data_IF_403537102592
#
_entry.id   IF_403537102592
#
_cell.length_a   1.000
_cell.length_b   1.000
_cell.length_c   1.000
_cell.angle_alpha   90.00
_cell.angle_beta   90.00
_cell.angle_gamma   90.00
#
_symmetry.space_group_name_H-M   'P 1'
#
loop_
_entity.id
_entity.type
_entity.pdbx_description
1 polymer ?
#
# COMPACT_ATOMS: atom_id res chain seq x y z
N UNK A 1 17.83 12.99 2.88
CA UNK A 1 16.47 13.84 2.86
C UNK A 1 15.33 12.71 3.02
N UNK A 2 13.96 13.23 3.62
CA UNK A 2 13.26 12.61 4.10
C UNK A 2 12.88 11.59 4.39
N UNK A 3 14.40 11.15 5.74
CA UNK A 3 14.02 10.01 6.27
C UNK A 3 14.04 8.48 5.13
N UNK A 4 13.80 7.72 5.56
CA UNK A 4 13.34 6.57 4.76
C UNK A 4 12.67 6.46 3.46
N UNK A 5 12.14 7.47 3.06
CA UNK A 5 11.39 8.01 1.62
C UNK A 5 12.43 8.10 0.67
N UNK A 6 13.84 8.25 1.11
CA UNK A 6 14.91 8.63 -0.14
C UNK A 6 16.34 7.91 0.75
N UNK A 7 16.29 7.14 1.51
CA UNK A 7 17.22 6.80 2.06
C UNK A 7 18.92 6.58 0.79
N UNK A 8 20.13 6.30 1.16
CA UNK A 8 21.51 6.04 0.27
C UNK A 8 21.40 4.46 -0.02
N UNK A 9 20.50 3.71 1.14
CA UNK A 9 20.90 2.05 0.83
C UNK A 9 19.03 1.55 1.02
N UNK A 10 18.71 0.74 0.02
CA UNK A 10 17.12 0.88 -0.17
C UNK A 10 16.82 -0.54 -0.83
N UNK A 11 15.65 -1.06 -0.17
CA UNK A 11 15.45 -2.12 -0.80
C UNK A 11 14.27 -1.35 -2.13
N UNK A 12 14.26 -2.69 -3.20
CA UNK A 12 13.78 -2.47 -4.09
C UNK A 12 13.08 -3.25 -4.77
N UNK A 13 12.02 -3.89 -5.21
CA UNK A 13 11.26 -4.83 -6.07
C UNK A 13 11.25 -4.72 -7.59
N UNK A 14 11.97 -5.09 -8.26
CA UNK A 14 12.74 -5.49 -9.37
C UNK A 14 11.82 -5.90 -10.50
N UNK A 15 11.33 -5.69 -11.62
CA UNK A 15 10.78 -6.38 -12.32
C UNK A 15 11.27 -6.18 -14.06
N UNK A 16 11.48 -7.17 -14.62
CA UNK A 16 12.05 -6.59 -16.49
C UNK A 16 11.61 -8.03 -17.11
N UNK A 17 11.15 -7.64 -17.84
CA UNK A 17 10.55 -8.17 -19.94
C UNK A 17 11.32 -8.01 -20.79
N UNK A 18 11.04 -8.99 -21.50
CA UNK A 18 11.69 -8.67 -23.09
C UNK A 18 10.83 -9.42 -24.23
N UNK A 19 10.63 -9.22 -25.08
CA UNK A 19 9.27 -9.32 -25.54
C UNK A 19 9.91 -9.64 -27.08
N UNK A 20 9.20 -10.66 -27.60
CA UNK A 20 9.55 -10.43 -29.34
C UNK A 20 9.38 -9.62 -30.28
N UNK A 21 8.37 -8.84 -29.59
CA UNK A 21 7.89 -7.42 -30.28
C UNK A 21 6.94 -6.68 -29.31
N UNK A 22 6.46 -5.58 -30.28
CA UNK A 22 5.98 -4.20 -29.32
C UNK A 22 4.39 -4.89 -29.12
N UNK A 23 3.58 -5.65 -29.54
CA UNK A 23 2.56 -5.83 -29.06
C UNK A 23 2.71 -6.80 -27.36
N UNK A 24 3.43 -7.77 -27.56
CA UNK A 24 3.99 -8.45 -26.61
C UNK A 24 3.99 -7.45 -25.26
N UNK A 25 5.39 -6.70 -25.48
CA UNK A 25 6.18 -6.12 -24.61
C UNK A 25 4.67 -5.18 -24.16
N UNK A 26 3.79 -4.65 -25.16
CA UNK A 26 2.54 -3.65 -24.34
C UNK A 26 2.01 -4.28 -23.30
N UNK A 27 1.62 -5.73 -23.75
CA UNK A 27 0.77 -6.76 -22.78
C UNK A 27 1.62 -6.82 -21.64
N UNK A 28 3.20 -7.22 -21.71
CA UNK A 28 3.61 -7.22 -20.46
C UNK A 28 3.47 -6.21 -19.72
N UNK A 29 3.57 -5.12 -20.05
CA UNK A 29 3.32 -3.40 -19.57
C UNK A 29 2.03 -3.37 -18.88
N UNK A 30 1.27 -3.62 -19.86
CA UNK A 30 -0.23 -3.31 -18.97
C UNK A 30 -0.41 -4.78 -17.73
N UNK A 31 0.20 -6.17 -17.97
CA UNK A 31 0.18 -7.11 -16.52
C UNK A 31 0.87 -6.24 -15.26
N UNK A 32 2.12 -5.41 -16.06
CA UNK A 32 2.70 -5.50 -14.37
C UNK A 32 1.53 -3.82 -13.65
N UNK A 33 0.78 -2.99 -14.87
CA UNK A 33 0.21 -2.04 -14.48
C UNK A 33 -1.02 -2.44 -13.71
N UNK A 34 -1.38 -3.36 -13.58
CA UNK A 34 -3.04 -4.58 -12.94
C UNK A 34 -2.09 -4.93 -11.79
N UNK A 35 -1.05 -5.57 -11.87
CA UNK A 35 -0.31 -6.40 -10.85
C UNK A 35 0.04 -5.23 -9.42
N UNK A 36 0.59 -4.45 -9.87
CA UNK A 36 1.03 -3.27 -9.27
C UNK A 36 -0.16 -2.35 -8.36
N UNK A 37 -1.07 -2.76 -9.45
CA UNK A 37 -2.31 -1.99 -8.82
C UNK A 37 -3.36 -2.60 -7.54
N UNK A 38 -2.71 -3.98 -7.94
CA UNK A 38 -3.44 -5.23 -6.79
C UNK A 38 -2.48 -5.20 -5.67
N UNK A 39 -1.26 -4.95 -5.96
CA UNK A 39 -0.25 -4.88 -5.02
C UNK A 39 -0.66 -4.29 -4.07
N UNK A 40 -0.56 -2.43 -4.26
CA UNK A 40 -1.40 -1.87 -3.61
C UNK A 40 -2.42 -1.71 -2.69
N UNK A 41 -3.32 -2.04 -3.40
CA UNK A 41 -5.01 -1.97 -2.78
C UNK A 41 -4.53 -3.15 -1.40
N UNK A 42 -3.57 -4.27 -1.89
CA UNK A 42 -3.38 -5.54 -0.74
C UNK A 42 -3.02 -4.67 0.63
N UNK A 43 -1.75 -3.61 0.00
CA UNK A 43 -1.22 -3.14 1.42
C UNK A 43 -2.10 -2.13 1.86
N UNK A 44 -3.29 -1.67 1.36
CA UNK A 44 -4.26 -0.45 1.92
C UNK A 44 -4.36 0.66 1.41
N UNK A 45 -3.00 1.24 0.21
CA UNK A 45 -2.76 1.73 -0.19
C UNK A 45 -3.44 2.66 -1.96
N UNK A 46 -4.52 3.41 -1.92
CA UNK A 46 -4.67 3.96 -3.01
C UNK A 46 -3.65 4.67 -3.99
N UNK A 47 -3.13 3.84 -5.05
CA UNK A 47 -1.79 4.57 -5.13
C UNK A 47 -2.21 4.88 -7.16
N UNK A 48 -2.15 5.69 -7.33
CA UNK A 48 -3.30 6.33 -8.71
C UNK A 48 -1.75 6.34 -9.89
N UNK A 49 -1.94 5.65 -10.74
CA UNK A 49 -0.74 5.38 -11.70
C UNK A 49 -0.92 6.45 -12.67
N UNK A 50 -0.38 7.66 -12.70
CA UNK A 50 0.16 8.49 -13.79
C UNK A 50 0.94 8.77 -14.73
N UNK A 51 0.35 9.36 -16.06
CA UNK A 51 1.27 9.57 -17.07
C UNK A 51 2.82 10.28 -16.13
N UNK A 52 3.91 9.74 -16.52
CA UNK A 52 4.75 10.52 -16.04
C UNK A 52 6.27 10.40 -17.51
N UNK A 53 7.25 11.42 -17.08
CA UNK A 53 8.25 11.72 -18.22
C UNK A 53 9.23 10.13 -17.85
N UNK A 54 10.13 10.22 -19.10
CA UNK A 54 10.71 8.87 -19.27
C UNK A 54 11.93 8.91 -18.12
N UNK A 55 12.50 10.39 -18.58
CA UNK A 55 13.81 11.09 -17.26
C UNK A 55 14.78 10.30 -18.31
N UNK A 56 16.40 10.75 -17.32
CA UNK A 56 17.46 9.96 -18.05
C UNK A 56 17.59 8.58 -18.89
N UNK A 57 16.78 7.93 -18.14
CA UNK A 57 16.28 6.07 -18.19
C UNK A 57 15.70 6.66 -19.72
N UNK A 58 14.56 7.16 -20.10
CA UNK A 58 14.06 7.33 -21.68
C UNK A 58 13.22 5.97 -21.73
N UNK A 59 12.58 5.77 -22.83
CA UNK A 59 11.52 5.20 -23.27
C UNK A 59 10.34 5.87 -24.26
N UNK A 60 9.75 4.94 -24.36
CA UNK A 60 8.71 5.83 -25.00
C UNK A 60 7.05 5.77 -24.53
N UNK A 61 7.78 4.70 -22.87
CA UNK A 61 6.08 4.69 -22.08
C UNK A 61 6.47 5.07 -20.60
N UNK A 62 5.81 5.36 -19.70
CA UNK A 62 6.10 5.43 -18.33
C UNK A 62 4.61 5.88 -17.52
N UNK A 63 4.51 5.05 -16.22
CA UNK A 63 3.62 5.54 -15.24
C UNK A 63 3.65 5.19 -14.04
N UNK A 64 4.17 6.00 -13.44
CA UNK A 64 4.59 6.26 -11.75
C UNK A 64 3.46 5.67 -10.96
N UNK A 65 3.09 5.48 -10.06
CA UNK A 65 2.38 4.90 -8.96
C UNK A 65 2.27 5.77 -7.71
N UNK A 66 1.29 6.82 -7.52
CA UNK A 66 1.84 8.09 -6.49
C UNK A 66 0.37 7.56 -5.79
N UNK A 67 0.91 7.66 -4.29
CA UNK A 67 -0.03 8.08 -3.39
C UNK A 67 0.01 9.38 -2.97
N UNK A 68 -1.37 9.48 -2.45
CA UNK A 68 -1.86 11.34 -1.98
C UNK A 68 -1.09 11.41 -0.50
N UNK A 69 -0.72 12.17 -0.64
CA UNK A 69 0.33 12.40 1.31
C UNK A 69 0.67 13.44 0.86
N UNK A 70 0.14 14.82 2.09
CA UNK A 70 0.54 16.09 2.16
C UNK A 70 1.90 16.50 2.09
N UNK A 71 2.76 15.04 2.76
CA UNK A 71 4.23 15.38 3.02
C UNK A 71 5.06 14.70 1.60
N UNK A 72 3.77 13.89 0.73
CA UNK A 72 4.98 14.16 -0.56
C UNK A 72 5.19 14.99 -1.70
N UNK A 73 7.09 14.64 -2.12
CA UNK A 73 8.10 15.09 -2.89
C UNK A 73 7.14 15.77 -4.11
N UNK A 74 6.31 15.11 -4.80
CA UNK A 74 5.63 15.06 -6.37
C UNK A 74 4.51 16.12 -6.49
N UNK A 75 4.19 17.02 -7.03
CA UNK A 75 3.07 17.38 -7.37
C UNK A 75 1.99 16.90 -8.56
N UNK A 76 0.83 16.56 -7.83
CA UNK A 76 0.35 16.19 -8.79
C UNK A 76 -1.39 16.63 -9.44
N UNK A 77 -1.99 15.95 -10.91
CA UNK A 77 -3.01 17.03 -11.21
C UNK A 77 -3.88 15.42 -11.84
N UNK A 78 -4.74 15.46 -11.73
CA UNK A 78 -5.83 14.23 -12.27
C UNK A 78 -7.18 14.63 -11.73
N UNK A 79 -7.78 13.83 -12.65
CA UNK A 79 -9.54 13.65 -12.48
C UNK A 79 -10.04 12.87 -11.01
N UNK A 80 -10.89 13.38 -10.73
CA UNK A 80 -11.44 13.09 -9.15
C UNK A 80 -11.88 11.53 -9.49
N UNK A 81 -12.22 11.42 -10.15
CA UNK A 81 -13.12 9.99 -10.81
C UNK A 81 -12.61 8.93 -10.59
N UNK A 82 -10.89 9.01 -10.85
CA UNK A 82 -9.95 8.04 -10.27
C UNK A 82 -9.59 7.37 -9.42
N UNK A 83 -10.41 8.04 -8.33
CA UNK A 83 -10.53 7.86 -6.50
C UNK A 83 -11.75 6.64 -6.95
N UNK A 84 -12.48 6.38 -6.95
CA UNK A 84 -13.80 5.59 -7.35
C UNK A 84 -12.99 4.00 -7.98
N UNK A 85 -11.88 4.04 -8.64
CA UNK A 85 -11.69 2.84 -9.43
C UNK A 85 -11.22 1.99 -8.05
N UNK A 86 -11.60 0.61 -8.38
CA UNK A 86 -10.68 -0.06 -7.61
C UNK A 86 -10.66 -1.35 -8.44
N UNK A 87 -9.89 -2.14 -8.07
CA UNK A 87 -9.62 -3.73 -8.75
C UNK A 87 -10.67 -4.78 -8.00
N UNK A 88 -10.69 -4.18 -6.71
CA UNK A 88 -11.02 -5.36 -5.44
C UNK A 88 -10.99 -6.72 -6.06
N UNK A 89 -11.93 -7.69 -5.96
CA UNK A 89 -11.81 -8.99 -6.22
C UNK A 89 -12.56 -9.45 -7.25
N UNK A 90 -12.11 -8.35 -8.04
CA UNK A 90 -11.90 -8.82 -10.05
C UNK A 90 -11.17 -9.83 -10.25
N UNK A 91 -11.87 -10.77 -10.71
CA UNK A 91 -10.61 -11.94 -10.93
C UNK A 91 -9.74 -11.50 -12.93
N UNK A 92 -8.86 -11.56 -12.87
CA UNK A 92 -8.06 -11.49 -13.68
C UNK A 92 -7.35 -12.33 -14.53
N UNK A 93 -7.40 -12.40 -16.12
CA UNK A 93 -7.04 -13.39 -16.82
C UNK A 93 -6.01 -12.31 -17.39
N UNK A 94 -4.36 -12.55 -16.73
CA UNK A 94 -3.18 -12.26 -16.79
C UNK A 94 -2.65 -12.59 -18.57
N UNK A 95 -3.28 -13.78 -18.92
CA UNK A 95 -3.05 -14.41 -20.74
C UNK A 95 -3.69 -13.79 -21.38
N UNK A 96 -4.80 -13.00 -21.45
CA UNK A 96 -6.09 -12.23 -22.40
C UNK A 96 -6.04 -10.99 -21.99
N UNK A 97 -4.93 -10.55 -23.18
CA UNK A 97 -4.41 -9.34 -24.14
C UNK A 97 -5.92 -8.27 -23.61
N UNK A 98 -6.69 -8.97 -24.43
CA UNK A 98 -8.08 -7.37 -24.58
C UNK A 98 -8.57 -7.44 -23.06
N UNK A 99 -8.65 -8.32 -22.03
CA UNK A 99 -9.20 -8.11 -20.73
C UNK A 99 -8.23 -7.10 -20.09
N UNK A 100 -6.93 -7.57 -20.00
CA UNK A 100 -5.67 -6.34 -19.85
C UNK A 100 -5.49 -5.06 -20.12
N UNK A 101 -6.10 -5.14 -21.70
CA UNK A 101 -6.14 -3.69 -22.37
C UNK A 101 -7.26 -3.01 -21.60
N UNK A 102 -8.49 -3.58 -21.45
CA UNK A 102 -9.32 -2.92 -20.78
C UNK A 102 -9.27 -2.35 -19.59
N UNK A 103 -8.49 -3.22 -18.90
CA UNK A 103 -8.15 -2.74 -17.10
C UNK A 103 -7.25 -1.38 -17.28
N UNK A 104 -6.25 -1.53 -18.26
CA UNK A 104 -5.36 -0.68 -18.78
C UNK A 104 -6.27 0.71 -18.87
N UNK A 105 -6.90 0.54 -19.91
CA UNK A 105 -7.59 1.76 -20.31
C UNK A 105 -8.32 2.55 -19.39
N UNK A 106 -9.32 1.51 -18.70
CA UNK A 106 -9.94 2.61 -17.66
C UNK A 106 -9.48 2.93 -16.55
N UNK A 107 -7.77 2.78 -15.98
CA UNK A 107 -7.51 3.52 -15.18
C UNK A 107 -6.38 4.44 -15.52
N UNK A 108 -6.30 4.60 -17.24
CA UNK A 108 -5.09 5.71 -18.00
C UNK A 108 -5.88 6.29 -18.12
N UNK A 109 -7.01 6.26 -18.96
CA UNK A 109 -8.15 6.97 -19.64
C UNK A 109 -8.75 8.61 -18.65
N UNK A 110 -8.51 8.29 -17.43
CA UNK A 110 -9.06 9.67 -16.56
C UNK A 110 -7.42 10.06 -17.06
N UNK A 111 -8.02 12.08 -16.91
CA UNK A 111 -6.22 12.79 -16.74
C UNK A 111 -5.46 12.62 -15.23
N UNK A 112 -4.79 11.87 -15.41
CA UNK A 112 -3.78 11.93 -14.26
C UNK A 112 -2.27 11.97 -15.38
N UNK A 113 -1.58 13.23 -14.13
CA UNK A 113 0.12 13.33 -14.62
C UNK A 113 0.93 14.01 -13.06
N UNK A 114 1.99 13.53 -13.74
CA UNK A 114 2.90 14.68 -12.67
C UNK A 114 2.94 15.97 -13.14
N UNK A 115 3.54 16.78 -12.13
CA UNK A 115 4.00 18.61 -12.67
C UNK A 115 4.92 18.61 -13.86
N UNK A 116 5.86 17.23 -14.04
CA UNK A 116 6.54 17.32 -15.67
C UNK A 116 5.78 17.16 -16.82
N UNK A 117 5.26 16.33 -16.53
CA UNK A 117 3.98 16.18 -17.74
C UNK A 117 2.45 16.33 -18.00
N UNK A 118 2.17 17.87 -16.76
CA UNK A 118 1.08 18.00 -16.41
C UNK A 118 0.78 19.38 -18.09
N UNK A 119 -0.21 19.68 -18.25
CA UNK A 119 -0.62 20.79 -19.69
C UNK A 119 -2.11 21.24 -18.91
N UNK A 120 -2.24 22.66 -18.34
CA UNK A 120 -3.06 22.97 -17.92
C UNK A 120 -3.83 23.11 -18.89
N UNK A 121 -3.63 23.79 -20.09
CA UNK A 121 -4.97 23.96 -21.22
C UNK A 121 -5.70 22.36 -22.06
N UNK A 122 -5.01 21.58 -21.70
CA UNK A 122 -5.32 19.90 -21.78
C UNK A 122 -6.64 19.61 -20.51
N UNK A 123 -5.84 19.99 -19.37
CA UNK A 123 -6.50 19.53 -17.96
C UNK A 123 -7.87 20.46 -18.11
N UNK A 124 -7.85 21.91 -18.52
CA UNK A 124 -9.04 22.50 -18.39
C UNK A 124 -10.11 21.85 -19.49
N UNK A 125 -9.51 21.66 -20.71
CA UNK A 125 -10.46 20.87 -21.66
C UNK A 125 -11.03 19.67 -21.26
N UNK A 126 -10.60 18.58 -20.38
CA UNK A 126 -11.11 17.44 -20.71
C UNK A 126 -11.51 17.13 -19.00
N UNK A 127 -11.02 17.59 -17.93
CA UNK A 127 -11.33 17.71 -16.90
C UNK A 127 -12.68 18.86 -16.57
N UNK A 128 -14.31 18.51 -15.83
CA UNK A 128 -14.75 19.44 -15.11
C UNK A 128 -13.98 20.28 -14.18
N UNK A 129 -14.62 21.36 -14.35
CA UNK A 129 -13.92 22.20 -12.70
C UNK A 129 -13.93 21.75 -11.72
N UNK A 130 -14.98 21.00 -11.36
CA UNK A 130 -15.43 20.37 -10.14
C UNK A 130 -14.68 18.96 -9.86
N UNK A 131 -14.21 18.53 -11.02
CA UNK A 131 -13.44 17.03 -11.19
C UNK A 131 -11.86 17.47 -10.98
N UNK A 132 -11.61 18.85 -11.17
CA UNK A 132 -9.89 18.37 -11.31
C UNK A 132 -9.74 18.69 -9.75
N UNK A 133 -8.69 17.71 -9.44
CA UNK A 133 -7.74 17.87 -8.11
C UNK A 133 -6.15 18.23 -8.56
N UNK A 134 -5.76 18.65 -7.43
CA UNK A 134 -4.48 18.57 -7.34
C UNK A 134 -4.19 18.76 -5.76
N UNK A 135 -2.71 17.87 -5.55
CA UNK A 135 -2.32 17.52 -4.80
C UNK A 135 -1.09 17.36 -4.43
N UNK A 136 -0.43 17.15 -3.44
CA UNK A 136 1.17 15.99 -3.23
C UNK A 136 0.84 14.71 -3.05
N UNK A 137 2.03 14.10 -3.66
CA UNK A 137 1.67 12.83 -3.28
C UNK A 137 3.59 12.29 -3.82
N UNK A 138 3.68 10.82 -3.31
CA UNK A 138 4.79 10.23 -2.92
C UNK A 138 4.88 9.17 -3.77
N UNK A 139 5.52 9.05 -4.73
CA UNK A 139 5.61 7.95 -5.72
C UNK A 139 6.32 6.58 -5.00
N UNK A 140 5.45 5.36 -5.77
CA UNK A 140 5.10 4.13 -4.41
C UNK A 140 6.45 3.20 -5.90
N UNK A 141 6.36 3.46 -6.83
CA UNK A 141 6.46 2.43 -8.10
C UNK A 141 6.04 3.66 -9.30
N UNK A 142 7.03 2.58 -10.66
CA UNK A 142 7.11 2.84 -11.66
C UNK A 142 7.56 2.09 -12.49
N UNK A 143 6.66 1.50 -13.81
CA UNK A 143 6.45 0.70 -14.91
C UNK A 143 6.85 1.94 -16.38
N UNK A 144 7.99 0.85 -17.35
CA UNK A 144 8.32 1.69 -17.68
C UNK A 144 8.09 0.27 -19.20
N UNK A 145 8.32 1.01 -20.35
CA UNK A 145 8.34 0.51 -21.48
C UNK A 145 9.53 1.10 -22.29
N UNK A 146 10.57 0.35 -23.11
CA UNK A 146 12.12 1.05 -23.52
C UNK A 146 11.81 0.83 -24.82
N UNK A 147 11.26 -0.26 -25.98
CA UNK A 147 11.07 -0.52 -27.11
C UNK A 147 12.67 -1.13 -27.21
N UNK A 148 13.01 -1.03 -28.32
CA UNK A 148 14.34 -1.56 -28.48
C UNK A 148 15.60 -1.15 -28.15
N UNK A 149 15.56 0.45 -27.50
CA UNK A 149 16.14 1.76 -27.29
C UNK A 149 18.04 0.54 -26.32
N UNK A 150 17.90 0.01 -25.92
CA UNK A 150 19.15 -1.00 -25.23
C UNK A 150 19.31 -1.95 -25.43
N UNK A 151 18.00 -2.62 -25.97
CA UNK A 151 18.45 -3.95 -26.94
C UNK A 151 19.21 -4.06 -28.09
N UNK A 152 18.67 -3.01 -29.01
CA UNK A 152 20.29 -2.53 -29.87
C UNK A 152 21.43 -2.46 -29.33
N UNK A 153 21.32 -1.69 -28.40
CA UNK A 153 22.88 -1.42 -28.43
C UNK A 153 23.58 -1.93 -27.57
N UNK A 154 22.72 -2.68 -26.82
CA UNK A 154 23.76 -4.46 -26.66
C UNK A 154 23.95 -5.08 -27.49
N UNK A 155 23.35 -5.55 -28.75
CA UNK A 155 22.87 -6.77 -29.56
C UNK A 155 22.11 -7.52 -29.23
N UNK A 156 20.93 -7.29 -28.24
CA UNK A 156 20.49 -8.32 -27.51
C UNK A 156 19.08 -8.66 -28.10
N UNK A 157 19.29 -9.73 -29.25
CA UNK A 157 18.59 -10.23 -29.68
C UNK A 157 18.41 -11.94 -29.85
N UNK A 158 17.08 -12.09 -30.12
CA UNK A 158 16.77 -13.14 -30.27
C UNK A 158 15.81 -13.77 -31.75
N UNK A 159 15.76 -15.07 -31.80
CA UNK A 159 14.85 -15.29 -33.28
C UNK A 159 13.40 -15.70 -33.12
N UNK A 160 12.69 -14.41 -33.91
CA UNK A 160 11.33 -14.15 -33.80
C UNK A 160 10.72 -16.09 -34.38
N UNK A 161 9.57 -15.95 -34.67
CA UNK A 161 8.60 -17.62 -34.74
C UNK A 161 9.20 -17.50 -36.69
N UNK A 162 9.60 -16.35 -37.25
CA UNK A 162 10.33 -16.88 -39.03
C UNK A 162 11.31 -17.25 -38.54
N UNK A 163 12.08 -17.38 -37.65
CA UNK A 163 13.46 -17.31 -37.82
C UNK A 163 14.66 -16.31 -38.19
N UNK A 164 13.80 -15.10 -38.04
CA UNK A 164 14.62 -13.82 -38.24
C UNK A 164 14.80 -13.24 -36.81
N UNK A 165 15.85 -13.19 -36.86
CA UNK A 165 17.00 -11.93 -35.65
C UNK A 165 16.13 -10.75 -35.54
N UNK A 166 16.11 -10.31 -34.19
CA UNK A 166 15.20 -9.25 -34.43
C UNK A 166 15.75 -8.52 -32.91
N UNK A 167 15.80 -7.36 -32.21
CA UNK A 167 16.18 -7.13 -30.87
C UNK A 167 14.79 -7.37 -30.16
N UNK A 168 15.25 -7.35 -28.98
CA UNK A 168 14.25 -7.40 -28.00
C UNK A 168 13.28 -6.45 -27.26
N UNK A 169 12.09 -6.10 -27.25
CA UNK A 169 11.60 -4.81 -26.93
C UNK A 169 11.49 -5.00 -25.16
N UNK A 170 12.31 -4.18 -24.67
CA UNK A 170 12.02 -4.47 -22.82
C UNK A 170 11.88 -3.46 -22.26
N UNK A 171 10.49 -4.05 -21.35
CA UNK A 171 10.40 -3.33 -20.15
C UNK A 171 10.87 -3.06 -18.77
N UNK A 172 11.05 -2.16 -17.77
CA UNK A 172 11.40 -2.36 -16.70
C UNK A 172 10.19 -1.69 -15.49
N UNK A 173 10.21 -2.53 -14.19
CA UNK A 173 9.46 -2.25 -13.05
C UNK A 173 9.51 -2.11 -11.73
N UNK A 174 9.70 -0.85 -11.12
CA UNK A 174 9.99 -1.17 -10.07
C UNK A 174 9.36 -0.49 -8.78
N UNK A 175 9.02 -1.22 -7.75
CA UNK A 175 8.51 -0.95 -6.27
C UNK A 175 9.65 -0.49 -5.03
N UNK A 176 9.67 0.62 -4.83
CA UNK A 176 10.45 1.17 -3.88
C UNK A 176 9.51 0.75 -2.63
N UNK A 177 10.40 -0.80 -1.86
CA UNK A 177 9.47 -0.94 -1.01
C UNK A 177 9.85 -0.56 0.65
N UNK A 178 11.13 -0.58 0.83
CA UNK A 178 11.40 0.68 1.90
C UNK A 178 10.62 2.18 1.83
N UNK A 179 10.30 2.59 0.97
CA UNK A 179 9.35 4.19 0.52
C UNK A 179 8.24 3.54 0.75
N UNK A 180 8.12 2.64 0.82
CA UNK A 180 6.34 1.76 1.02
C UNK A 180 6.07 2.25 2.67
N UNK A 181 7.07 1.41 3.33
CA UNK A 181 7.05 1.81 4.57
C UNK A 181 6.34 3.66 5.16
N UNK A 182 6.90 4.57 4.51
CA UNK A 182 6.73 5.63 4.95
C UNK A 182 5.75 6.31 4.28
N UNK A 183 4.93 5.96 2.84
CA UNK A 183 3.98 6.04 2.50
C UNK A 183 2.71 5.70 2.89
N UNK A 184 2.97 4.14 3.88
CA UNK A 184 1.73 3.47 4.18
C UNK A 184 1.62 4.92 5.53
N UNK A 185 2.35 5.25 6.35
CA UNK A 185 2.44 5.72 7.60
C UNK A 185 1.41 7.32 6.86
N UNK A 186 2.47 8.12 6.48
CA UNK A 186 1.76 9.09 5.66
C UNK A 186 0.50 9.51 4.72
N UNK A 187 -0.18 8.07 4.25
CA UNK A 187 -1.56 8.07 3.93
C UNK A 187 -2.43 7.54 4.83
N UNK A 188 -2.26 6.89 6.51
CA UNK A 188 -2.50 6.41 7.50
C UNK A 188 -2.28 6.34 8.99
N UNK A 189 -2.88 7.69 8.99
CA UNK A 189 -2.36 8.15 10.74
C UNK A 189 -3.94 9.39 10.73
N UNK A 190 -3.44 9.68 12.40
CA UNK A 190 -4.08 10.83 13.15
C UNK A 190 -3.07 11.50 13.76
N UNK A 191 -3.78 12.42 14.55
CA UNK A 191 -3.45 13.65 15.32
C UNK A 191 -2.05 12.32 16.73
N UNK A 192 -3.00 11.26 17.20
CA UNK A 192 -2.57 10.31 17.80
C UNK A 192 -1.50 9.06 17.11
N UNK A 193 -1.67 9.21 16.11
CA UNK A 193 -0.25 8.43 15.28
C UNK A 193 -0.68 7.34 14.21
N UNK A 194 -0.02 6.26 14.03
CA UNK A 194 -0.32 5.86 12.82
C UNK A 194 -1.72 4.69 12.85
N UNK A 195 -2.20 4.66 12.22
CA UNK A 195 -3.87 3.74 11.75
C UNK A 195 -3.03 2.55 10.40
N UNK A 196 -1.94 1.71 10.96
CA UNK A 196 -2.26 0.30 10.23
C UNK A 196 -3.35 -0.07 9.56
N UNK A 197 -3.02 -0.34 8.05
CA UNK A 197 -3.77 -1.26 7.06
C UNK A 197 -3.73 -2.74 7.92
N UNK A 198 -4.28 -3.41 8.18
CA UNK A 198 -4.72 -5.10 9.04
C UNK A 198 -3.21 -5.39 8.22
N UNK A 199 -3.35 -5.69 7.14
CA UNK A 199 -2.72 -6.66 5.85
C UNK A 199 -0.73 -6.29 6.09
N UNK A 200 -0.61 -5.00 6.78
CA UNK A 200 0.72 -4.75 6.49
C UNK A 200 1.33 -4.22 8.18
N UNK A 201 0.36 -4.41 8.94
CA UNK A 201 0.39 -4.40 10.81
C UNK A 201 1.66 -5.21 11.12
N UNK A 202 2.64 -4.67 12.10
CA UNK A 202 3.74 -5.48 12.71
C UNK A 202 3.02 -6.46 14.03
N UNK A 203 2.05 -5.81 14.07
CA UNK A 203 1.08 -6.38 15.37
C UNK A 203 -0.36 -6.40 15.08
N UNK A 204 -0.66 -7.02 14.83
CA UNK A 204 -2.42 -7.21 14.80
C UNK A 204 -3.22 -6.74 16.71
N UNK A 205 -2.99 -7.19 17.43
CA UNK A 205 -3.34 -7.16 18.94
C UNK A 205 -2.44 -6.07 19.69
N UNK A 206 -2.85 -5.73 20.17
CA UNK A 206 -1.92 -4.62 21.55
C UNK A 206 -2.54 -5.14 22.85
N UNK A 207 -1.56 -5.46 23.83
CA UNK A 207 -2.69 -5.95 24.93
C UNK A 207 -2.08 -5.19 26.21
N UNK A 208 -2.85 -4.37 26.73
CA UNK A 208 -2.79 -3.26 27.49
C UNK A 208 -3.02 -4.32 29.24
N UNK A 209 -1.81 -4.48 30.15
CA UNK A 209 -1.92 -5.09 31.53
C UNK A 209 -1.85 -3.90 31.94
N UNK A 210 -3.03 -3.06 32.72
CA UNK A 210 -3.52 -1.79 33.63
C UNK A 210 -2.83 -1.88 35.37
N UNK A 211 -2.28 -3.06 35.82
CA UNK A 211 -2.23 -3.55 36.77
C UNK A 211 -1.46 -4.78 36.68
N UNK A 212 0.20 -4.51 36.41
CA UNK A 212 1.22 -5.45 36.31
C UNK A 212 1.37 -5.64 38.33
N UNK A 213 1.74 -7.36 38.48
CA UNK A 213 1.82 -7.84 39.53
C UNK A 213 0.99 -8.06 40.70
N UNK A 214 -0.27 -8.02 39.54
CA UNK A 214 -1.91 -8.61 39.99
C UNK A 214 -1.90 -9.77 39.49
N UNK A 215 -1.84 -10.82 40.23
CA UNK A 215 -1.81 -12.41 39.50
C UNK A 215 -3.19 -12.55 38.98
N UNK A 216 -4.44 -11.64 39.10
CA UNK A 216 -5.51 -12.17 38.17
C UNK A 216 -5.44 -11.26 36.86
N UNK A 217 -4.94 -10.28 36.85
CA UNK A 217 -4.79 -9.05 35.76
C UNK A 217 -4.09 -10.16 35.16
N UNK A 218 -2.50 -10.18 35.23
CA UNK A 218 -1.24 -11.07 34.90
C UNK A 218 -1.68 -12.42 34.11
N UNK A 219 -2.64 -13.07 34.60
CA UNK A 219 -3.02 -14.76 34.45
C UNK A 219 -4.19 -14.59 33.08
N UNK A 220 -4.84 -13.30 32.95
CA UNK A 220 -5.69 -13.05 31.71
C UNK A 220 -4.92 -12.74 30.81
N UNK A 221 -4.51 -11.55 31.12
CA UNK A 221 -3.07 -10.78 29.73
C UNK A 221 -2.66 -12.08 29.26
N UNK A 222 -2.15 -12.88 29.98
CA UNK A 222 -1.10 -14.17 29.51
C UNK A 222 -2.06 -15.10 28.94
N UNK A 223 -3.16 -15.23 28.93
CA UNK A 223 -4.44 -16.78 28.96
C UNK A 223 -4.37 -15.89 27.01
N UNK A 224 -5.03 -14.36 27.64
CA UNK A 224 -5.26 -13.76 25.73
C UNK A 224 -3.84 -13.52 25.23
N UNK A 225 -2.90 -13.14 25.35
CA UNK A 225 -1.66 -13.30 24.79
C UNK A 225 -1.59 -14.65 24.34
N UNK A 226 -1.11 -15.82 24.55
CA UNK A 226 -1.54 -17.00 24.15
C UNK A 226 -2.29 -17.50 23.31
N UNK A 227 -3.55 -17.60 23.57
CA UNK A 227 -5.23 -17.64 22.45
C UNK A 227 -4.63 -16.88 21.62
N UNK A 228 -4.47 -15.50 21.49
CA UNK A 228 -4.03 -14.96 19.88
C UNK A 228 -2.85 -15.34 19.66
N UNK A 229 -1.95 -15.84 20.17
CA UNK A 229 -0.64 -16.29 19.83
C UNK A 229 -1.02 -17.73 18.83
N UNK A 230 -1.73 -18.86 19.69
CA UNK A 230 -1.97 -19.85 19.08
C UNK A 230 -3.29 -19.96 17.97
N UNK A 231 -3.99 -19.21 17.49
CA UNK A 231 -4.65 -18.66 16.38
C UNK A 231 -3.82 -18.40 15.15
N UNK A 232 -2.26 -17.57 15.80
CA UNK A 232 -1.10 -17.24 14.37
C UNK A 232 -1.47 -15.56 14.20
N UNK A 233 -2.00 -14.76 15.31
CA UNK A 233 -1.77 -13.34 15.56
C UNK A 233 -0.62 -13.05 16.44
N UNK A 234 0.28 -11.91 15.73
CA UNK A 234 1.40 -11.13 16.11
C UNK A 234 0.48 -10.40 17.15
N UNK A 235 1.33 -10.65 19.00
CA UNK A 235 0.33 -9.89 19.78
C UNK A 235 1.63 -8.54 20.19
N UNK A 236 1.37 -7.42 20.50
CA UNK A 236 2.35 -6.88 21.32
C UNK A 236 1.57 -6.77 23.23
N UNK A 237 2.30 -7.30 24.12
CA UNK A 237 2.04 -7.13 25.36
C UNK A 237 2.73 -6.14 26.11
N UNK A 238 2.14 -4.94 26.46
CA UNK A 238 2.48 -4.08 27.27
C UNK A 238 2.50 -4.19 28.76
N UNK A 239 3.14 -5.25 29.50
CA UNK A 239 3.33 -5.36 30.84
C UNK A 239 4.25 -4.76 31.89
N UNK A 240 4.40 -3.21 31.21
CA UNK A 240 5.39 -2.24 32.04
C UNK A 240 4.65 -1.92 33.16
N UNK A 241 5.40 -0.87 34.16
CA UNK A 241 4.68 -0.93 35.16
C UNK A 241 4.27 0.62 35.26
N UNK A 242 4.08 1.62 33.95
CA UNK A 242 3.56 2.94 33.73
C UNK A 242 2.03 2.87 33.66
N UNK A 243 1.83 4.41 33.71
CA UNK A 243 0.86 4.52 33.70
C UNK A 243 -0.26 4.41 32.87
N UNK A 244 -1.83 4.10 33.01
CA UNK A 244 -2.95 3.56 32.04
C UNK A 244 -2.15 4.43 30.67
N UNK A 245 -2.57 5.99 30.68
CA UNK A 245 -2.47 7.26 30.13
C UNK A 245 -1.29 6.84 29.01
N UNK A 246 0.37 6.93 29.38
CA UNK A 246 1.00 6.48 28.65
C UNK A 246 1.19 5.01 27.90
N UNK A 247 0.49 3.88 28.32
CA UNK A 247 0.45 3.24 27.98
C UNK A 247 -0.44 3.18 26.14
N UNK A 248 -1.70 4.12 27.04
CA UNK A 248 -2.65 4.02 25.73
C UNK A 248 -2.11 5.06 24.45
N UNK A 249 -1.26 5.97 24.83
CA UNK A 249 -0.83 6.76 23.74
C UNK A 249 0.34 6.10 23.33
N UNK A 250 1.12 5.38 23.64
CA UNK A 250 2.21 4.67 23.29
C UNK A 250 1.54 3.47 22.15
N UNK A 251 0.02 2.87 22.69
CA UNK A 251 -0.38 1.86 21.36
C UNK A 251 -1.18 2.64 20.44
N UNK A 252 -1.49 4.20 21.02
CA UNK A 252 -2.05 4.60 19.81
C UNK A 252 -1.13 5.34 18.76
N UNK A 253 0.33 5.62 19.33
CA UNK A 253 1.06 6.21 18.62
C UNK A 253 1.95 4.94 17.63
N UNK A 254 1.95 3.38 18.01
CA UNK A 254 2.59 2.39 16.80
C UNK A 254 1.37 2.37 16.13
N UNK A 255 0.19 2.40 16.33
CA UNK A 255 -1.61 2.28 15.82
C UNK A 255 -1.44 0.86 15.38
N UNK A 256 -1.66 0.03 16.59
CA UNK A 256 -2.09 -1.72 16.44
C UNK A 256 -3.79 -1.50 16.09
N UNK A 257 -3.95 -2.42 14.78
CA UNK A 257 -5.49 -2.09 14.52
C UNK A 257 -6.19 -2.92 15.82
N UNK A 258 -6.13 -3.45 16.67
CA UNK A 258 -6.78 -3.89 17.69
C UNK A 258 -5.99 -3.93 19.10
N UNK A 259 -7.07 -3.04 20.09
CA UNK A 259 -6.32 -3.05 21.46
C UNK A 259 -7.24 -3.80 22.53
N UNK A 260 -6.45 -4.58 23.60
CA UNK A 260 -7.02 -4.96 24.19
C UNK A 260 -7.04 -4.34 25.77
N UNK A 261 -7.79 -3.94 26.72
CA UNK A 261 -7.51 -3.52 27.85
C UNK A 261 -7.95 -4.19 29.17
N UNK A 262 -7.07 -4.83 29.35
CA UNK A 262 -7.26 -5.75 30.84
C UNK A 262 -6.90 -5.14 31.79
N UNK A 263 -7.84 -4.85 33.25
CA UNK A 263 -7.69 -4.34 34.34
C UNK A 263 -8.54 -4.89 35.60
N UNK A 264 -8.03 -4.64 36.89
CA UNK A 264 -8.78 -5.44 38.11
C UNK A 264 -10.09 -4.63 38.01
N UNK A 265 -11.02 -3.75 37.33
CA UNK A 265 -12.30 -3.13 37.53
C UNK A 265 -12.99 -4.27 36.32
N UNK A 266 -12.48 -4.61 34.92
CA UNK A 266 -12.77 -5.22 34.40
C UNK A 266 -12.94 -7.09 34.76
N UNK A 267 -12.21 -7.17 35.17
CA UNK A 267 -11.91 -8.72 35.79
C UNK A 267 -13.38 -8.73 36.59
N UNK A 268 -13.29 -7.92 37.91
CA UNK A 268 -14.17 -8.06 38.68
C UNK A 268 -15.46 -8.17 37.71
N UNK A 269 -15.90 -7.77 36.40
CA UNK A 269 -17.70 -7.55 36.00
C UNK A 269 -16.95 -8.23 34.90
N UNK A 270 -16.15 -9.43 34.83
CA UNK A 270 -15.96 -10.56 33.69
C UNK A 270 -15.90 -9.88 32.45
N UNK A 271 -15.45 -8.58 32.26
CA UNK A 271 -15.18 -8.15 30.86
C UNK A 271 -13.61 -7.39 30.92
N UNK A 272 -13.54 -7.28 29.53
CA UNK A 272 -12.01 -6.86 28.97
C UNK A 272 -12.88 -5.59 27.85
N UNK A 273 -12.05 -4.43 27.65
CA UNK A 273 -11.98 -3.65 27.01
C UNK A 273 -11.60 -3.84 25.14
N UNK A 274 -12.16 -3.70 24.16
CA UNK A 274 -11.68 -3.95 22.91
C UNK A 274 -11.81 -2.41 22.51
N UNK A 275 -10.66 -2.06 22.43
CA UNK A 275 -10.43 -0.62 21.13
C UNK A 275 -10.32 -0.95 19.58
N UNK A 276 -10.88 -0.51 18.13
CA UNK A 276 -10.55 -0.43 17.09
C UNK A 276 -9.34 0.98 17.13
N UNK A 277 -8.43 0.89 16.53
CA UNK A 277 -7.97 2.03 16.40
C UNK A 277 -8.13 2.84 15.00
N UNK A 278 -9.01 2.11 13.87
CA UNK A 278 -8.96 2.97 12.92
C UNK A 278 -10.43 3.39 13.22
N UNK A 279 -11.56 2.85 13.82
CA UNK A 279 -13.09 3.49 13.87
C UNK A 279 -13.19 4.09 15.72
N UNK A 280 -11.86 4.06 16.58
CA UNK A 280 -12.48 4.53 17.75
C UNK A 280 -13.13 3.60 18.27
N UNK A 281 -13.82 2.84 17.95
CA UNK A 281 -15.21 1.73 18.47
C UNK A 281 -14.71 1.32 20.15
N UNK A 282 -14.82 1.83 20.91
CA UNK A 282 -14.54 1.29 22.36
C UNK A 282 -15.42 0.01 22.87
N UNK A 283 -15.52 -1.13 22.95
CA UNK A 283 -16.59 -1.98 23.75
C UNK A 283 -15.94 -2.79 24.75
N UNK A 284 -17.05 -3.28 25.56
CA UNK A 284 -16.60 -4.47 26.86
C UNK A 284 -17.08 -5.38 26.68
N UNK A 285 -16.61 -6.55 26.64
CA UNK A 285 -16.90 -7.99 26.37
C UNK A 285 -16.16 -8.88 27.22
N UNK A 286 -16.80 -9.49 27.07
CA UNK A 286 -16.79 -11.12 28.23
C UNK A 286 -14.94 -11.81 26.91
N UNK A 287 -13.97 -11.69 27.46
CA UNK A 287 -12.73 -12.18 27.10
C UNK A 287 -13.27 -13.29 26.19
N UNK A 288 -13.85 -14.51 25.78
CA UNK A 288 -13.94 -15.06 24.70
C UNK A 288 -14.88 -14.24 24.12
N UNK A 289 -15.88 -13.49 24.47
CA UNK A 289 -16.24 -12.90 23.20
C UNK A 289 -15.47 -11.72 22.21
N UNK A 290 -14.29 -11.01 23.42
CA UNK A 290 -13.74 -10.29 22.52
C UNK A 290 -12.84 -10.78 21.35
N UNK A 291 -12.53 -12.26 22.21
CA UNK A 291 -11.32 -12.75 20.88
C UNK A 291 -12.10 -13.10 20.08
N UNK A 292 -13.64 -14.10 20.14
CA UNK A 292 -14.20 -14.09 18.87
C UNK A 292 -14.24 -13.12 18.06
N UNK A 293 -14.79 -12.04 18.73
CA UNK A 293 -15.01 -10.41 17.62
C UNK A 293 -14.08 -10.54 16.77
N UNK A 294 -12.26 -10.69 17.19
CA UNK A 294 -11.09 -10.15 16.46
C UNK A 294 -10.90 -11.12 15.49
N UNK A 295 -11.09 -12.75 16.12
CA UNK A 295 -10.85 -13.78 15.01
C UNK A 295 -11.78 -13.89 13.80
N UNK A 296 -12.76 -13.89 13.79
CA UNK A 296 -14.16 -13.61 12.86
C UNK A 296 -14.19 -12.52 11.73
N UNK A 297 -13.31 -11.63 11.88
CA UNK A 297 -13.17 -10.10 10.97
C UNK A 297 -12.21 -11.10 10.22
#
# INVERSE_FOLDING_TARGET
RFGVMRGREFYMKDGYNFDVDKDNALHSYNRHLISYLRTYERLGLKAIPMRADTGPIGGDYSHEFLVLAETGESEVFFDKSILNLNLGDRQVDFDNKAQCQEIFNEWTSPYARTDETHDSASFDKVVPKDQQMTSRAIEVGQIFYFGTKYSEAMGANVNNSEGVKTPVHMGSHGIGVSRLLGAIIEASHDDKGIIWPESVTPFQIGIINLKQGDEQTDNLCSSIYKTFSDFGYDCLYDDTDERAGSKFAAMDLIGIPWRITVGPRGIKNGVVEITSRKSGENIELSPELAIKKITEI
#
